data_IF_876235736886
#
_entry.id   IF_876235736886
#
_cell.length_a   1.000
_cell.length_b   1.000
_cell.length_c   1.000
_cell.angle_alpha   90.00
_cell.angle_beta   90.00
_cell.angle_gamma   90.00
#
_symmetry.space_group_name_H-M   'P 1'
#
loop_
_entity.id
_entity.type
_entity.pdbx_description
1 polymer ?
#
# COMPACT_ATOMS: atom_id res chain seq x y z
N UNK A 1 -6.94 -22.60 56.64
CA UNK A 1 -4.85 -22.73 56.22
C UNK A 1 -4.76 -21.99 54.53
N UNK A 2 -4.60 -20.89 54.71
CA UNK A 2 -4.14 -20.16 53.50
C UNK A 2 -3.11 -20.73 52.86
N UNK A 3 -2.86 -21.69 51.88
CA UNK A 3 -1.88 -21.52 51.31
C UNK A 3 -1.08 -20.31 51.04
N UNK A 4 -0.29 -20.29 51.90
CA UNK A 4 1.06 -19.39 51.80
C UNK A 4 1.32 -19.85 50.05
N UNK A 5 1.13 -19.11 48.93
CA UNK A 5 1.45 -19.27 47.27
C UNK A 5 3.31 -19.36 47.91
N UNK A 6 3.66 -19.95 47.70
CA UNK A 6 5.63 -20.15 47.36
C UNK A 6 5.39 -18.61 45.89
N UNK A 7 5.94 -17.41 46.66
CA UNK A 7 6.34 -16.47 45.78
C UNK A 7 6.92 -17.32 44.71
N UNK A 8 6.80 -17.49 43.69
CA UNK A 8 7.48 -17.75 42.36
C UNK A 8 7.77 -16.87 41.67
N UNK A 9 8.82 -16.24 42.01
CA UNK A 9 10.11 -15.30 41.90
C UNK A 9 9.89 -14.79 40.58
N UNK A 10 9.38 -13.62 40.30
CA UNK A 10 9.01 -13.42 38.78
C UNK A 10 7.81 -13.36 38.00
N UNK A 11 7.42 -13.73 38.99
CA UNK A 11 5.50 -13.76 38.57
C UNK A 11 4.57 -12.29 38.89
N UNK A 12 5.20 -11.66 39.57
CA UNK A 12 4.95 -10.21 39.34
C UNK A 12 5.26 -9.39 37.55
N UNK A 13 6.24 -10.05 36.80
CA UNK A 13 7.03 -9.40 35.46
C UNK A 13 5.36 -9.94 34.58
N UNK A 14 4.98 -11.23 34.32
CA UNK A 14 3.77 -11.77 33.87
C UNK A 14 2.34 -10.74 33.75
N UNK A 15 2.43 -10.40 35.74
CA UNK A 15 0.98 -9.99 36.15
C UNK A 15 0.61 -8.30 36.24
N UNK A 16 1.84 -7.67 35.68
CA UNK A 16 2.14 -6.30 35.52
C UNK A 16 0.92 -5.27 34.34
N UNK A 17 0.70 -6.74 33.73
CA UNK A 17 -0.55 -5.53 32.68
C UNK A 17 -2.13 -5.30 33.32
N UNK A 18 -2.09 -4.36 32.66
CA UNK A 18 -3.77 -3.84 32.67
C UNK A 18 -5.05 -4.76 33.19
N UNK A 19 -5.54 -4.90 34.39
CA UNK A 19 -6.30 -5.68 34.70
C UNK A 19 -7.19 -5.73 33.30
N UNK A 20 -8.12 -6.53 33.19
CA UNK A 20 -8.72 -7.06 32.20
C UNK A 20 -10.28 -6.48 32.95
N UNK A 21 -10.53 -5.71 32.98
CA UNK A 21 -12.24 -4.58 33.36
C UNK A 21 -12.82 -4.21 32.51
N UNK A 22 -13.13 -4.09 31.17
CA UNK A 22 -13.22 -3.20 30.22
C UNK A 22 -14.55 -2.06 31.00
N UNK A 23 -14.83 -0.95 30.77
CA UNK A 23 -16.02 -0.19 31.29
C UNK A 23 -17.22 -0.51 30.66
N UNK A 24 -18.24 -0.65 30.77
CA UNK A 24 -19.56 -0.73 30.09
C UNK A 24 -19.67 0.33 28.52
N UNK A 25 -19.91 -0.21 27.30
CA UNK A 25 -20.57 0.90 26.03
C UNK A 25 -21.44 1.58 26.88
N UNK A 26 -21.63 2.47 26.41
CA UNK A 26 -23.00 3.61 26.71
C UNK A 26 -22.91 4.47 24.80
N UNK A 27 -23.84 5.07 25.24
CA UNK A 27 -24.35 6.25 23.76
C UNK A 27 -23.04 7.31 24.08
N UNK A 28 -22.26 7.32 24.96
CA UNK A 28 -21.74 8.66 25.06
C UNK A 28 -19.59 7.75 24.69
N UNK A 29 -19.50 6.68 24.46
CA UNK A 29 -18.44 6.02 24.16
C UNK A 29 -18.28 6.54 22.77
N UNK A 30 -16.84 7.34 22.55
CA UNK A 30 -16.19 7.04 21.56
C UNK A 30 -15.59 6.55 21.04
N UNK A 31 -15.32 6.31 19.57
CA UNK A 31 -14.24 5.43 18.74
C UNK A 31 -13.20 5.07 19.90
N UNK A 32 -12.49 6.26 20.78
CA UNK A 32 -11.08 6.31 21.02
C UNK A 32 -11.80 5.75 22.28
N UNK A 33 -12.47 5.93 23.03
CA UNK A 33 -13.19 4.92 24.16
C UNK A 33 -13.05 3.70 23.72
N UNK A 34 -14.01 3.61 22.43
CA UNK A 34 -13.94 2.16 22.46
C UNK A 34 -13.13 1.14 21.94
N UNK A 35 -11.50 1.77 21.29
CA UNK A 35 -10.48 1.21 20.98
C UNK A 35 -10.31 0.81 22.47
N UNK A 36 -9.78 2.09 22.86
CA UNK A 36 -8.85 1.89 24.25
C UNK A 36 -9.54 0.80 25.09
N UNK A 37 -10.81 0.44 25.68
CA UNK A 37 -11.03 -0.85 25.88
C UNK A 37 -11.06 -1.99 25.03
N UNK A 38 -10.81 -2.00 24.09
CA UNK A 38 -10.23 -3.18 23.52
C UNK A 38 -9.05 -3.87 24.20
N UNK A 39 -9.33 -4.99 25.37
CA UNK A 39 -8.34 -5.08 26.37
C UNK A 39 -7.23 -6.74 25.86
N UNK A 40 -8.08 -7.77 24.97
CA UNK A 40 -7.50 -8.74 24.21
C UNK A 40 -7.72 -9.46 23.02
N UNK A 41 -6.66 -10.37 22.23
CA UNK A 41 -7.12 -10.93 21.33
C UNK A 41 -6.92 -9.95 20.12
N UNK A 42 -7.63 -10.14 19.11
CA UNK A 42 -7.87 -9.59 17.66
C UNK A 42 -8.15 -7.98 18.10
N UNK A 43 -8.96 -7.75 18.98
CA UNK A 43 -9.19 -6.64 19.59
C UNK A 43 -8.18 -5.97 20.33
N UNK A 44 -7.52 -6.58 20.87
CA UNK A 44 -6.15 -5.88 21.86
C UNK A 44 -4.95 -5.70 20.55
N UNK A 45 -4.87 -6.20 19.62
CA UNK A 45 -4.02 -5.99 18.09
C UNK A 45 -4.44 -4.78 17.56
N UNK A 46 -5.84 -5.06 17.61
CA UNK A 46 -6.48 -3.83 16.36
C UNK A 46 -6.31 -2.17 17.25
N UNK A 47 -6.05 -2.43 19.25
CA UNK A 47 -5.82 -1.04 19.78
C UNK A 47 -4.40 -1.07 19.78
N UNK A 48 -3.55 -1.86 19.67
CA UNK A 48 -1.59 -1.77 19.72
C UNK A 48 -1.63 -1.18 18.62
N UNK A 49 -2.45 -1.80 17.37
CA UNK A 49 -2.12 -0.98 16.08
C UNK A 49 -2.69 0.62 16.05
N UNK A 50 -3.40 1.07 16.53
CA UNK A 50 -3.95 2.44 16.96
C UNK A 50 -2.97 2.58 17.53
N UNK A 51 -2.62 2.77 18.99
CA UNK A 51 -1.68 3.29 20.09
C UNK A 51 -0.39 3.35 19.16
N UNK A 52 0.54 1.94 18.53
CA UNK A 52 1.36 2.58 17.82
C UNK A 52 1.49 3.55 15.83
N UNK A 53 0.29 3.89 15.90
CA UNK A 53 -0.26 4.65 14.96
C UNK A 53 0.07 6.12 15.65
N UNK A 54 -0.61 6.09 16.80
CA UNK A 54 -1.16 7.66 17.78
C UNK A 54 0.95 7.55 17.77
N UNK A 55 1.62 6.85 18.68
CA UNK A 55 2.57 7.09 19.45
C UNK A 55 4.09 7.24 18.56
N UNK A 56 3.75 6.08 17.17
CA UNK A 56 5.19 6.49 16.55
C UNK A 56 5.11 6.94 15.15
N UNK A 57 4.38 6.25 14.40
CA UNK A 57 4.07 7.28 13.22
C UNK A 57 3.40 8.30 13.09
N UNK A 58 3.31 9.21 14.28
CA UNK A 58 2.51 10.18 14.17
C UNK A 58 3.82 11.18 14.02
N UNK A 59 4.81 10.86 14.48
CA UNK A 59 6.43 11.76 14.85
C UNK A 59 6.54 12.10 12.83
N UNK A 60 7.36 13.12 12.69
CA UNK A 60 7.69 13.75 12.03
C UNK A 60 8.62 13.06 10.87
N UNK A 61 9.51 12.34 10.93
CA UNK A 61 10.69 11.93 11.17
C UNK A 61 10.60 10.55 10.34
N UNK A 62 9.33 9.84 10.55
CA UNK A 62 8.52 8.68 9.85
C UNK A 62 8.06 8.93 8.79
N UNK A 63 8.59 7.72 7.62
CA UNK A 63 8.37 8.00 6.41
C UNK A 63 7.37 6.39 5.98
N UNK A 64 5.83 6.75 5.99
CA UNK A 64 5.36 5.65 5.89
C UNK A 64 4.93 5.14 4.39
N UNK A 65 5.35 3.48 4.63
CA UNK A 65 4.51 3.16 3.24
C UNK A 65 2.86 2.31 3.15
N UNK A 66 1.94 2.46 2.52
CA UNK A 66 0.60 1.76 2.86
C UNK A 66 0.83 0.30 1.70
N UNK A 67 0.86 -0.60 2.16
CA UNK A 67 0.39 -1.62 0.86
C UNK A 67 -0.77 -1.69 1.10
N UNK A 68 -1.71 -2.30 -0.10
CA UNK A 68 -3.29 -1.89 -0.25
C UNK A 68 -3.43 -3.80 -0.93
N UNK A 69 -3.75 -4.69 -0.62
CA UNK A 69 -4.03 -6.02 -1.24
C UNK A 69 -5.14 -6.20 -0.65
N UNK A 70 -6.17 -7.32 -1.89
CA UNK A 70 -7.76 -7.18 -1.75
C UNK A 70 -8.62 -6.34 -2.32
N UNK A 71 -9.69 -6.68 -2.22
CA UNK A 71 -11.00 -5.51 -2.93
C UNK A 71 -11.10 -4.32 -2.32
N UNK A 72 -10.23 -3.42 -1.76
CA UNK A 72 -10.46 -2.30 -0.91
C UNK A 72 -11.22 -1.02 -1.68
N UNK A 73 -10.33 -0.76 -2.88
CA UNK A 73 -10.87 0.36 -3.86
C UNK A 73 -12.37 0.50 -4.34
N UNK A 74 -12.69 -0.92 -4.95
CA UNK A 74 -14.59 -1.17 -4.98
C UNK A 74 -15.65 -1.38 -3.96
N UNK A 75 -14.66 -1.99 -2.58
CA UNK A 75 -15.58 -1.04 -1.48
C UNK A 75 -15.72 -0.56 -0.76
N UNK A 76 -15.26 0.87 -1.41
CA UNK A 76 -15.51 2.09 -0.77
C UNK A 76 -14.67 2.51 -0.42
N UNK A 77 -13.36 2.13 0.12
CA UNK A 77 -12.53 2.62 1.17
C UNK A 77 -11.56 3.24 0.48
N UNK A 78 -11.37 3.71 0.14
CA UNK A 78 -10.67 4.85 -1.02
C UNK A 78 -11.38 6.00 -0.41
N UNK A 79 -12.61 7.06 -0.69
CA UNK A 79 -12.76 7.85 -0.31
C UNK A 79 -13.42 7.74 1.48
N UNK A 80 -13.28 6.46 2.36
CA UNK A 80 -14.20 6.54 3.36
C UNK A 80 -12.67 6.74 4.39
N UNK A 81 -11.62 6.26 3.96
CA UNK A 81 -10.43 5.95 4.87
C UNK A 81 -8.71 5.80 3.88
N UNK A 82 -8.58 5.54 3.37
CA UNK A 82 -7.44 5.79 2.74
C UNK A 82 -7.37 7.42 2.47
N UNK A 83 -7.98 8.33 1.57
CA UNK A 83 -7.86 9.33 1.46
C UNK A 83 -7.50 9.82 2.42
N UNK A 84 -8.97 9.91 3.71
CA UNK A 84 -8.67 10.61 4.61
C UNK A 84 -7.30 10.44 5.29
N UNK A 85 -6.82 9.11 5.11
CA UNK A 85 -5.15 8.88 6.29
C UNK A 85 -4.14 9.55 5.32
N UNK A 86 -4.21 9.66 4.28
CA UNK A 86 -3.28 10.42 3.10
C UNK A 86 -3.32 11.76 3.42
N UNK A 87 -4.34 12.66 3.00
CA UNK A 87 -4.32 13.89 3.90
C UNK A 87 -4.19 14.37 5.25
N UNK A 88 -3.92 13.10 6.17
CA UNK A 88 -3.48 13.15 7.15
C UNK A 88 -2.06 13.61 7.18
N UNK A 89 -1.58 12.72 6.34
CA UNK A 89 0.26 12.86 6.55
C UNK A 89 0.10 11.56 6.50
N UNK A 90 -0.27 10.78 6.90
CA UNK A 90 0.21 8.69 7.46
C UNK A 90 0.22 8.15 6.16
N UNK A 91 0.87 8.38 5.17
CA UNK A 91 1.06 7.71 3.92
C UNK A 91 2.04 8.60 2.76
N UNK A 92 3.10 8.32 2.85
CA UNK A 92 4.48 8.44 1.93
C UNK A 92 4.48 8.14 0.35
N UNK A 93 3.90 7.00 0.49
CA UNK A 93 3.78 6.25 -0.63
C UNK A 93 3.62 4.75 -0.64
N UNK A 94 2.43 4.40 -1.83
CA UNK A 94 2.02 3.35 -1.65
C UNK A 94 2.21 2.08 -2.68
N UNK A 95 2.52 1.21 -1.85
CA UNK A 95 2.19 -0.38 -3.20
C UNK A 95 0.45 -0.94 -3.09
N UNK A 96 0.27 -1.14 -4.66
CA UNK A 96 -0.94 -1.45 -4.79
C UNK A 96 -1.26 -2.62 -5.80
N UNK A 97 -2.27 -3.47 -5.54
CA UNK A 97 -2.58 -4.73 -7.09
C UNK A 97 -2.92 -3.33 -7.88
N UNK A 98 -2.91 -3.96 -9.20
CA UNK A 98 -3.60 -3.14 -10.74
C UNK A 98 -4.85 -3.30 -10.48
N UNK A 99 -5.37 -4.01 -9.58
CA UNK A 99 -6.90 -4.00 -9.67
C UNK A 99 -7.66 -3.04 -8.37
N UNK A 100 -6.72 -2.62 -7.52
CA UNK A 100 -7.43 -1.43 -6.30
C UNK A 100 -7.26 -0.26 -7.28
N UNK A 101 -6.09 -0.04 -8.05
CA UNK A 101 -5.96 0.90 -8.64
C UNK A 101 -7.11 1.45 -10.27
N UNK A 102 -7.53 0.24 -10.75
CA UNK A 102 -8.22 0.34 -11.83
C UNK A 102 -9.90 0.64 -11.38
N UNK A 103 -10.06 -0.46 -10.24
CA UNK A 103 -11.40 -0.03 -9.68
C UNK A 103 -11.74 0.99 -9.11
N UNK A 104 -10.42 1.91 -8.41
CA UNK A 104 -10.77 3.30 -7.76
C UNK A 104 -11.35 4.41 -9.61
N UNK A 105 -10.83 4.15 -10.97
CA UNK A 105 -11.26 4.58 -12.00
C UNK A 105 -12.88 5.04 -11.92
N UNK A 106 -13.63 4.19 -11.26
CA UNK A 106 -15.12 3.98 -11.80
C UNK A 106 -15.86 5.55 -10.97
N UNK A 107 -14.80 5.19 -9.41
CA UNK A 107 -15.68 6.69 -8.34
C UNK A 107 -15.17 8.09 -9.35
N UNK A 108 -13.76 8.06 -9.91
CA UNK A 108 -13.64 9.52 -10.59
C UNK A 108 -14.20 9.65 -11.80
N UNK A 109 -14.60 8.77 -12.66
CA UNK A 109 -15.63 8.51 -13.85
C UNK A 109 -17.13 8.89 -13.30
N UNK A 110 -17.29 8.69 -12.29
CA UNK A 110 -19.09 8.71 -11.47
C UNK A 110 -19.63 7.44 -11.90
N UNK A 111 -19.03 6.49 -12.40
CA UNK A 111 -19.73 5.33 -12.30
C UNK A 111 -20.23 4.46 -10.93
N UNK A 112 -20.95 4.05 -11.19
CA UNK A 112 -21.83 3.26 -9.73
C UNK A 112 -21.56 2.38 -9.41
N UNK A 113 -21.35 2.17 -8.24
CA UNK A 113 -21.43 0.35 -7.56
C UNK A 113 -21.84 0.46 -6.70
N UNK A 114 -22.44 -0.63 -6.85
CA UNK A 114 -23.61 -0.70 -5.41
C UNK A 114 -23.52 -1.94 -4.63
N UNK A 115 -23.71 -2.11 -3.42
CA UNK A 115 -23.92 -3.28 -2.56
C UNK A 115 -24.71 -4.19 -2.96
N UNK A 116 -24.30 -5.45 -2.88
CA UNK A 116 -24.82 -6.63 -3.41
C UNK A 116 -24.97 -7.50 -2.43
N UNK A 117 -24.91 -9.12 -2.13
CA UNK A 117 -25.02 -9.90 -1.67
C UNK A 117 -24.67 -11.29 -2.28
N UNK A 118 -23.19 -12.15 -1.89
CA UNK A 118 -22.27 -12.82 -2.16
C UNK A 118 -23.35 -14.03 -2.45
N UNK A 119 -24.76 -14.15 -2.16
CA UNK A 119 -25.22 -15.52 -2.07
C UNK A 119 -26.06 -15.38 -3.24
N UNK A 120 -25.85 -14.38 -4.31
CA UNK A 120 -26.65 -14.25 -6.05
C UNK A 120 -26.10 -15.13 -6.75
N UNK A 121 -27.08 -15.47 -7.65
CA UNK A 121 -27.09 -16.72 -8.71
C UNK A 121 -26.17 -15.78 -10.02
N UNK A 122 -25.02 -16.63 -10.08
CA UNK A 122 -23.51 -16.41 -11.10
C UNK A 122 -24.26 -16.42 -12.60
N UNK A 123 -24.61 -17.22 -12.63
CA UNK A 123 -25.05 -17.55 -13.91
C UNK A 123 -26.20 -16.55 -14.77
N UNK A 124 -27.31 -16.18 -13.69
CA UNK A 124 -28.23 -15.04 -13.68
C UNK A 124 -27.23 -13.59 -13.88
N UNK A 125 -26.40 -13.48 -13.49
CA UNK A 125 -26.11 -12.34 -13.07
C UNK A 125 -25.22 -11.96 -14.76
N UNK A 126 -24.37 -12.88 -14.91
CA UNK A 126 -23.45 -13.05 -16.44
C UNK A 126 -24.31 -12.84 -17.23
N UNK A 127 -25.78 -13.42 -17.47
CA UNK A 127 -27.01 -13.10 -18.41
C UNK A 127 -27.41 -11.84 -18.89
N UNK A 128 -27.56 -11.09 -16.90
CA UNK A 128 -28.09 -9.66 -16.97
C UNK A 128 -27.06 -8.70 -17.42
N UNK A 129 -25.57 -8.90 -17.68
CA UNK A 129 -24.91 -8.03 -17.57
C UNK A 129 -23.90 -7.43 -16.55
N UNK A 130 -24.57 -8.00 -15.45
CA UNK A 130 -23.81 -7.88 -14.13
C UNK A 130 -22.75 -8.38 -13.84
N UNK A 131 -21.97 -7.16 -13.29
CA UNK A 131 -20.31 -8.15 -12.43
C UNK A 131 -20.24 -8.29 -11.14
N UNK A 132 -19.68 -8.73 -10.50
CA UNK A 132 -19.78 -8.45 -9.07
C UNK A 132 -18.04 -8.86 -9.07
N UNK A 133 -18.07 -8.38 -7.37
CA UNK A 133 -16.87 -8.53 -6.88
C UNK A 133 -17.34 -8.86 -5.01
N UNK A 134 -17.40 -10.02 -5.29
CA UNK A 134 -17.94 -10.68 -3.85
C UNK A 134 -19.32 -10.38 -3.29
N UNK A 135 -19.88 -9.36 -2.87
CA UNK A 135 -21.48 -8.64 -2.17
C UNK A 135 -21.57 -7.51 -3.07
N UNK A 136 -20.25 -6.66 -4.14
CA UNK A 136 -20.52 -5.64 -4.81
C UNK A 136 -20.89 -6.08 -5.91
N UNK A 137 -21.78 -5.24 -6.53
CA UNK A 137 -22.41 -5.37 -7.94
C UNK A 137 -22.45 -4.02 -8.99
N UNK A 138 -21.59 -4.33 -10.19
CA UNK A 138 -22.02 -3.15 -11.56
C UNK A 138 -22.07 -3.78 -12.75
N UNK A 139 -22.57 -2.79 -13.23
CA UNK A 139 -22.58 -3.19 -14.97
C UNK A 139 -21.50 -3.34 -15.80
N UNK A 140 -21.79 -4.72 -16.27
CA UNK A 140 -20.48 -4.81 -17.22
C UNK A 140 -20.56 -3.46 -18.00
N UNK A 141 -21.24 -3.22 -18.77
CA UNK A 141 -20.99 -2.28 -20.35
C UNK A 141 -21.11 -1.20 -19.69
N UNK A 142 -22.12 -0.44 -18.97
CA UNK A 142 -22.04 1.00 -18.66
C UNK A 142 -20.75 1.57 -17.48
N UNK A 143 -20.47 0.31 -16.76
CA UNK A 143 -19.61 0.98 -15.43
C UNK A 143 -17.92 0.16 -16.04
N UNK A 144 -18.14 -1.46 -16.47
CA UNK A 144 -16.40 -1.80 -16.68
C UNK A 144 -16.37 -1.28 -18.44
N UNK A 145 -16.61 -1.82 -18.97
CA UNK A 145 -16.64 -1.33 -20.18
C UNK A 145 -16.22 -0.12 -20.69
N UNK A 146 -17.57 0.89 -19.94
CA UNK A 146 -16.82 2.63 -20.24
C UNK A 146 -15.75 2.90 -19.55
N UNK A 147 -15.21 2.19 -18.66
CA UNK A 147 -14.08 2.33 -17.67
C UNK A 147 -13.12 2.24 -19.14
N UNK A 148 -12.92 1.19 -19.41
CA UNK A 148 -11.64 0.37 -20.27
C UNK A 148 -11.50 1.51 -21.59
N UNK A 149 -13.39 1.86 -21.96
CA UNK A 149 -13.47 2.85 -23.13
C UNK A 149 -12.55 4.16 -23.05
N UNK A 150 -12.63 4.80 -21.75
CA UNK A 150 -12.06 5.70 -21.28
C UNK A 150 -10.45 6.00 -21.00
N UNK A 151 -10.33 4.40 -20.22
CA UNK A 151 -8.36 4.67 -20.18
C UNK A 151 -7.90 4.36 -21.50
N UNK A 152 -8.00 3.40 -22.44
CA UNK A 152 -7.60 3.06 -23.45
C UNK A 152 -7.54 4.41 -24.38
N UNK A 153 -8.77 5.47 -24.61
CA UNK A 153 -8.51 7.32 -24.50
C UNK A 153 -7.23 7.36 -24.04
N UNK A 154 -7.29 7.51 -22.65
CA UNK A 154 -6.28 8.25 -21.72
C UNK A 154 -4.91 7.69 -22.04
N UNK A 155 -4.44 6.31 -22.35
CA UNK A 155 -3.07 6.00 -22.34
C UNK A 155 -2.40 5.61 -24.01
N UNK A 156 -3.72 6.56 -24.81
CA UNK A 156 -2.72 7.12 -26.05
C UNK A 156 -2.65 8.76 -25.95
N UNK A 157 -2.64 9.35 -24.65
CA UNK A 157 -2.01 10.82 -24.62
C UNK A 157 -0.43 10.83 -25.03
N UNK A 158 0.56 11.92 -24.99
CA UNK A 158 1.43 12.04 -25.66
C UNK A 158 2.43 11.68 -23.95
N UNK A 159 2.12 12.39 -22.83
CA UNK A 159 2.44 11.67 -21.39
C UNK A 159 2.57 10.34 -21.29
N UNK A 160 1.91 9.49 -21.80
CA UNK A 160 2.28 8.21 -22.21
C UNK A 160 3.27 7.19 -23.08
N UNK A 161 3.42 7.75 -24.06
CA UNK A 161 4.20 7.51 -25.16
C UNK A 161 5.54 7.23 -25.12
N UNK A 162 5.80 6.35 -24.18
CA UNK A 162 7.65 7.00 -23.35
C UNK A 162 7.86 5.23 -22.42
N UNK A 163 8.70 4.89 -22.11
CA UNK A 163 9.23 3.79 -21.01
C UNK A 163 8.77 4.39 -19.77
N UNK A 164 8.47 3.70 -18.92
CA UNK A 164 8.27 4.41 -17.57
C UNK A 164 8.04 3.30 -16.47
N UNK A 165 8.40 3.73 -15.26
CA UNK A 165 7.88 2.64 -13.79
C UNK A 165 6.23 3.22 -13.81
N UNK A 166 5.98 2.22 -12.88
CA UNK A 166 4.26 2.71 -12.35
C UNK A 166 4.30 4.00 -11.71
N UNK A 167 5.47 4.23 -10.92
CA UNK A 167 5.35 5.61 -10.09
C UNK A 167 4.80 6.91 -11.12
N UNK A 168 5.27 7.12 -12.29
CA UNK A 168 5.01 8.16 -13.07
C UNK A 168 3.79 7.84 -13.79
N UNK A 169 3.71 6.70 -14.08
CA UNK A 169 2.21 6.27 -14.91
C UNK A 169 1.07 6.67 -13.77
N UNK A 170 0.98 6.32 -12.91
CA UNK A 170 -0.13 6.46 -11.72
C UNK A 170 -0.24 7.84 -11.35
N UNK A 171 0.98 8.62 -11.50
CA UNK A 171 0.96 10.33 -11.38
C UNK A 171 0.02 10.69 -12.82
N UNK A 172 0.69 10.62 -13.89
CA UNK A 172 -0.19 10.65 -15.10
C UNK A 172 -1.42 10.89 -14.85
N UNK A 173 -1.88 9.25 -14.71
CA UNK A 173 -3.16 8.75 -14.44
C UNK A 173 -4.33 9.96 -13.23
N UNK A 174 -3.68 9.87 -12.21
CA UNK A 174 -3.63 10.83 -11.18
C UNK A 174 -4.15 11.95 -11.48
N UNK A 175 -3.60 12.90 -12.28
CA UNK A 175 -3.82 14.15 -12.85
C UNK A 175 -5.18 13.81 -13.68
N UNK A 176 -5.19 12.92 -14.61
CA UNK A 176 -6.08 12.93 -15.43
C UNK A 176 -7.42 12.64 -14.61
N UNK A 177 -7.50 11.88 -13.58
CA UNK A 177 -8.64 11.54 -12.63
C UNK A 177 -8.82 12.91 -11.62
N UNK A 178 -7.88 13.56 -11.05
CA UNK A 178 -8.32 14.54 -10.61
C UNK A 178 -9.17 15.35 -11.64
N UNK A 179 -8.95 16.04 -13.01
CA UNK A 179 -9.46 16.54 -13.46
C UNK A 179 -11.20 15.94 -14.18
N UNK A 180 -11.25 14.64 -13.61
CA UNK A 180 -12.41 13.96 -13.80
C UNK A 180 -13.19 14.20 -12.91
N UNK A 181 -12.93 13.95 -11.49
CA UNK A 181 -13.28 14.45 -9.90
C UNK A 181 -13.61 15.76 -9.74
N UNK A 182 -12.86 17.03 -10.69
CA UNK A 182 -13.85 18.34 -10.91
C UNK A 182 -14.89 18.44 -12.22
N UNK A 183 -14.65 18.09 -13.00
CA UNK A 183 -15.65 18.01 -14.38
C UNK A 183 -17.01 17.52 -13.71
N UNK A 184 -16.67 16.22 -12.63
CA UNK A 184 -18.05 15.45 -12.36
C UNK A 184 -18.64 16.31 -11.21
N UNK A 185 -17.88 17.51 -10.93
CA UNK A 185 -17.97 17.93 -9.39
C UNK A 185 -18.54 16.70 -8.19
N UNK A 186 -17.30 15.79 -8.43
CA UNK A 186 -17.29 15.14 -6.71
C UNK A 186 -16.23 15.49 -6.35
N UNK A 187 -16.57 14.88 -4.58
CA UNK A 187 -15.52 15.30 -3.75
C UNK A 187 -13.94 14.75 -4.04
N UNK A 188 -13.26 14.54 -3.41
CA UNK A 188 -12.19 13.10 -3.23
C UNK A 188 -12.61 12.27 -2.89
N UNK A 189 -12.71 10.95 -4.41
CA UNK A 189 -13.14 9.90 -3.99
C UNK A 189 -12.26 8.92 -4.88
N UNK A 190 -11.21 9.24 -5.71
CA UNK A 190 -10.31 8.91 -6.40
C UNK A 190 -8.65 8.41 -5.38
N UNK A 191 -8.53 7.37 -5.03
CA UNK A 191 -6.95 7.37 -4.71
C UNK A 191 -5.81 7.48 -5.66
N UNK A 192 -6.06 7.58 -6.66
CA UNK A 192 -5.03 8.04 -7.68
C UNK A 192 -4.97 9.33 -7.89
N UNK A 193 -6.26 9.90 -8.09
CA UNK A 193 -6.62 11.74 -7.67
C UNK A 193 -5.62 11.92 -6.25
N UNK A 194 -5.88 11.53 -5.71
CA UNK A 194 -5.51 12.03 -4.02
C UNK A 194 -4.03 12.02 -4.27
N UNK A 195 -3.34 10.92 -4.84
CA UNK A 195 -1.87 10.66 -4.62
C UNK A 195 -1.47 11.55 -5.37
N UNK A 196 -1.66 11.82 -6.67
CA UNK A 196 -1.59 13.04 -7.41
C UNK A 196 -0.71 14.27 -6.94
N UNK A 197 -2.84 14.70 -6.30
CA UNK A 197 -2.28 15.97 -5.32
C UNK A 197 -1.55 16.02 -3.73
N UNK A 198 -1.55 14.98 -3.51
CA UNK A 198 -0.46 14.89 -2.11
C UNK A 198 1.11 14.63 -2.84
N UNK A 199 1.17 14.60 -4.11
CA UNK A 199 2.43 14.03 -4.47
C UNK A 199 3.50 13.04 -3.63
N UNK A 200 2.05 11.62 -3.70
CA UNK A 200 2.38 10.40 -3.07
C UNK A 200 2.65 9.48 -4.04
N UNK A 201 3.48 8.97 -4.43
CA UNK A 201 4.15 8.30 -5.59
C UNK A 201 3.10 6.27 -5.26
N UNK A 202 2.66 5.74 -6.29
CA UNK A 202 1.97 4.86 -5.96
C UNK A 202 2.72 3.47 -6.91
N UNK A 203 3.13 2.30 -6.30
CA UNK A 203 3.51 1.27 -6.88
C UNK A 203 2.88 -0.20 -7.68
N UNK A 204 3.10 -0.50 -8.50
CA UNK A 204 1.71 -2.10 -8.46
C UNK A 204 2.93 -2.80 -8.92
N UNK A 205 3.10 -3.80 -8.18
CA UNK A 205 4.37 -5.02 -8.41
C UNK A 205 4.20 -5.91 -9.27
N UNK A 206 2.89 -6.03 -9.93
CA UNK A 206 2.95 -6.98 -10.77
C UNK A 206 2.09 -6.14 -12.29
N UNK A 207 2.40 -5.21 -13.14
CA UNK A 207 1.69 -4.32 -13.54
C UNK A 207 1.05 -4.89 -14.73
N UNK A 208 1.12 -5.36 -15.15
CA UNK A 208 0.26 -6.35 -16.40
C UNK A 208 -0.66 -7.72 -15.75
N UNK A 209 -0.94 -7.59 -14.30
CA UNK A 209 -1.83 -7.95 -13.65
C UNK A 209 -2.95 -7.15 -13.30
N UNK A 210 -3.76 -6.83 -14.47
CA UNK A 210 -4.70 -5.95 -14.00
C UNK A 210 -5.64 -5.76 -15.35
N UNK A 211 -7.00 -5.12 -15.05
CA UNK A 211 -7.66 -4.17 -16.44
C UNK A 211 -6.78 -3.26 -17.15
N UNK A 212 -5.92 -2.86 -16.02
CA UNK A 212 -5.11 -1.57 -16.90
C UNK A 212 -4.01 -1.80 -17.73
N UNK A 213 -3.13 -3.05 -17.08
CA UNK A 213 -2.24 -3.95 -17.77
C UNK A 213 -2.70 -4.71 -19.12
N UNK A 214 -3.95 -5.54 -19.13
CA UNK A 214 -4.72 -5.95 -20.31
C UNK A 214 -4.72 -4.91 -20.99
N UNK A 215 -5.20 -3.52 -20.72
CA UNK A 215 -5.71 -2.55 -22.05
C UNK A 215 -4.44 -1.82 -22.79
N UNK A 216 -2.91 -1.83 -21.89
CA UNK A 216 -2.18 -1.80 -22.36
C UNK A 216 -1.53 -2.88 -23.18
N UNK A 217 -1.55 -3.43 -23.25
CA UNK A 217 -0.98 -4.56 -23.79
C UNK A 217 -2.15 -4.92 -25.13
N UNK A 218 -3.31 -4.90 -24.76
CA UNK A 218 -4.20 -4.81 -25.77
C UNK A 218 -3.73 -3.46 -26.87
N UNK A 219 -3.53 -2.36 -26.57
CA UNK A 219 -3.12 -1.19 -27.11
C UNK A 219 -1.97 -1.26 -28.10
N UNK A 220 -0.90 -2.01 -27.51
CA UNK A 220 0.61 -2.68 -27.69
C UNK A 220 0.06 -3.36 -29.25
N UNK A 221 -0.65 -4.30 -29.27
CA UNK A 221 -1.01 -5.40 -29.81
C UNK A 221 -1.75 -4.60 -31.12
N UNK A 222 -2.33 -3.93 -30.98
CA UNK A 222 -3.27 -3.14 -32.14
C UNK A 222 -1.95 -2.12 -33.04
N UNK A 223 -1.50 -1.71 -32.45
CA UNK A 223 0.01 -1.11 -32.70
C UNK A 223 0.90 -1.81 -33.58
N UNK A 224 1.12 -2.80 -32.75
CA UNK A 224 1.37 -4.15 -33.81
C UNK A 224 0.98 -4.46 -35.10
N UNK A 225 0.04 -4.62 -34.76
CA UNK A 225 -1.06 -5.51 -36.11
C UNK A 225 -1.03 -4.51 -37.18
N UNK A 226 -0.88 -2.92 -36.63
CA UNK A 226 -1.32 -1.69 -37.45
C UNK A 226 0.03 -1.10 -38.15
N UNK A 227 0.92 -1.78 -38.13
CA UNK A 227 2.71 -1.29 -37.72
C UNK A 227 2.82 0.53 -37.81
N UNK A 228 2.15 0.57 -36.76
CA UNK A 228 2.17 1.73 -35.46
C UNK A 228 3.21 1.27 -34.35
N UNK A 229 4.08 0.22 -34.29
CA UNK A 229 4.75 0.90 -32.91
C UNK A 229 6.03 1.85 -32.47
N UNK A 230 6.16 2.50 -34.02
CA UNK A 230 7.44 3.10 -33.83
C UNK A 230 6.98 4.38 -32.93
N UNK A 231 5.09 4.64 -32.93
CA UNK A 231 4.43 5.38 -32.19
C UNK A 231 3.76 5.12 -31.12
N UNK A 232 3.34 3.88 -31.46
CA UNK A 232 2.92 3.40 -29.69
C UNK A 232 4.42 2.75 -28.73
N UNK A 233 4.37 3.93 -27.40
CA UNK A 233 6.10 3.91 -27.09
C UNK A 233 5.57 3.57 -25.64
N UNK A 234 4.28 3.57 -25.18
CA UNK A 234 4.34 2.64 -23.63
C UNK A 234 4.54 2.02 -23.12
N UNK A 235 5.34 1.34 -22.30
CA UNK A 235 6.31 0.54 -21.66
C UNK A 235 6.51 1.02 -20.07
N UNK A 236 5.97 -0.06 -19.38
CA UNK A 236 6.13 -0.24 -18.36
C UNK A 236 7.13 -0.86 -17.84
N UNK A 237 7.96 -0.77 -17.18
CA UNK A 237 8.83 -1.25 -16.52
C UNK A 237 9.19 -1.62 -15.50
N UNK A 238 9.27 -2.60 -14.62
CA UNK A 238 9.36 -2.52 -13.21
C UNK A 238 10.73 -2.53 -12.66
N UNK A 239 11.81 -2.68 -13.31
CA UNK A 239 13.01 -2.25 -12.46
C UNK A 239 13.05 -0.76 -12.06
N UNK A 240 12.22 0.01 -12.76
CA UNK A 240 12.21 1.51 -12.26
C UNK A 240 11.54 1.77 -11.25
N UNK A 241 10.58 0.87 -11.16
CA UNK A 241 9.79 0.64 -9.80
C UNK A 241 10.54 0.20 -8.63
N UNK A 242 11.41 -1.05 -8.78
CA UNK A 242 12.43 -1.44 -7.93
C UNK A 242 13.08 -0.65 -7.03
N UNK A 243 14.01 0.46 -8.02
CA UNK A 243 14.69 0.77 -7.86
C UNK A 243 14.23 2.50 -6.87
N UNK A 244 13.10 3.24 -7.62
CA UNK A 244 12.23 3.89 -7.13
C UNK A 244 11.67 4.00 -5.81
N UNK A 245 11.29 2.74 -5.30
CA UNK A 245 10.93 2.56 -4.01
C UNK A 245 12.18 2.04 -3.50
N UNK A 246 12.78 1.68 -3.76
CA UNK A 246 14.06 1.58 -3.00
C UNK A 246 15.03 2.58 -2.45
N UNK A 247 14.79 3.53 -3.13
CA UNK A 247 15.40 4.85 -3.18
C UNK A 247 14.66 5.87 -1.82
N UNK A 248 13.56 5.34 -1.60
CA UNK A 248 12.27 6.29 -0.80
C UNK A 248 13.26 5.68 0.67
N UNK A 249 13.13 4.23 0.93
CA UNK A 249 13.66 3.85 1.98
C UNK A 249 14.96 4.16 2.36
N UNK A 250 16.07 3.90 1.22
CA UNK A 250 17.53 4.49 1.98
C UNK A 250 17.46 5.73 1.99
N UNK A 251 16.50 6.68 1.20
CA UNK A 251 16.63 8.37 1.52
C UNK A 251 16.16 8.55 3.30
N UNK A 252 14.98 7.93 3.49
CA UNK A 252 14.66 7.94 4.99
C UNK A 252 15.70 7.64 6.10
N UNK A 253 16.37 6.56 5.87
CA UNK A 253 17.08 5.89 7.33
C UNK A 253 18.25 6.74 7.25
N UNK A 254 18.99 6.37 5.82
CA UNK A 254 20.90 7.02 5.94
C UNK A 254 21.07 8.26 5.43
N UNK A 255 19.98 9.04 5.16
CA UNK A 255 20.16 10.53 4.67
C UNK A 255 19.37 11.65 5.08
N UNK A 256 17.72 10.99 5.89
CA UNK A 256 17.00 11.88 6.15
C UNK A 256 17.20 11.81 8.20
N UNK A 257 18.22 10.30 8.23
CA UNK A 257 18.37 10.10 9.66
C UNK A 257 17.10 9.80 10.47
N UNK A 258 15.99 9.12 9.76
CA UNK A 258 14.34 8.98 10.27
C UNK A 258 14.18 7.74 10.43
N UNK A 259 12.60 7.38 10.58
CA UNK A 259 12.57 6.26 10.42
C UNK A 259 11.36 5.41 9.28
N UNK A 260 11.52 4.33 9.42
CA UNK A 260 10.43 3.60 8.82
C UNK A 260 8.94 3.12 9.13
N UNK A 261 8.28 3.28 8.90
CA UNK A 261 7.01 2.32 9.47
C UNK A 261 6.05 1.61 7.84
N UNK A 262 5.58 0.37 8.09
CA UNK A 262 4.55 0.00 6.70
C UNK A 262 3.26 -0.22 7.44
N UNK A 263 2.64 0.26 7.09
CA UNK A 263 0.93 -0.44 7.36
C UNK A 263 0.35 -1.37 6.17
N UNK A 264 0.59 -2.67 6.30
CA UNK A 264 0.04 -3.74 5.78
C UNK A 264 -1.55 -3.96 5.75
N UNK A 265 -2.26 -3.85 4.57
CA UNK A 265 -3.50 -3.80 4.37
C UNK A 265 -3.77 -5.34 3.37
N UNK A 266 -4.28 -6.47 3.68
CA UNK A 266 -4.49 -7.74 3.34
C UNK A 266 -2.44 -8.43 3.26
N UNK A 267 -2.23 -8.89 2.12
CA UNK A 267 -0.89 -9.32 2.12
C UNK A 267 -0.74 -9.35 0.57
N UNK A 268 0.34 -10.63 -0.04
CA UNK A 268 0.64 -11.03 -1.04
C UNK A 268 1.55 -10.15 -1.87
N UNK A 269 1.43 -9.60 -3.09
CA UNK A 269 2.39 -9.09 -3.89
C UNK A 269 2.93 -7.60 -3.39
N UNK A 270 1.55 -6.25 -3.26
CA UNK A 270 1.58 -5.38 -2.50
C UNK A 270 2.60 -5.27 -1.46
N UNK A 271 2.35 -6.12 -0.84
CA UNK A 271 3.00 -7.15 1.22
C UNK A 271 4.44 -7.05 0.74
N UNK A 272 4.85 -8.06 -0.16
CA UNK A 272 6.05 -8.55 -0.96
C UNK A 272 6.81 -6.93 -1.40
N UNK A 273 6.31 -6.73 -2.15
CA UNK A 273 7.14 -5.42 -3.05
C UNK A 273 7.39 -4.29 -2.34
N UNK A 274 6.66 -3.90 -1.60
CA UNK A 274 6.96 -2.76 0.13
C UNK A 274 7.89 -3.44 0.72
N UNK A 275 8.29 -4.79 1.46
CA UNK A 275 8.95 -4.95 2.43
C UNK A 275 10.27 -5.10 1.70
N UNK A 276 10.41 -5.83 0.00
CA UNK A 276 11.92 -6.65 -0.72
C UNK A 276 12.77 -5.28 -0.63
N UNK A 277 12.50 -3.92 -0.31
CA UNK A 277 12.79 -2.65 -0.63
C UNK A 277 13.65 -2.73 0.37
N UNK A 278 14.47 -3.67 1.44
CA UNK A 278 15.19 -3.60 2.22
C UNK A 278 16.22 -5.16 1.75
N UNK A 279 15.73 -6.29 1.33
CA UNK A 279 16.62 -6.95 0.37
C UNK A 279 17.10 -6.41 -0.58
N UNK A 280 16.77 -5.69 -1.14
CA UNK A 280 17.09 -4.66 -2.24
C UNK A 280 18.44 -3.95 -2.29
N UNK A 281 18.23 -3.47 -0.75
CA UNK A 281 19.52 -2.28 -0.03
C UNK A 281 20.94 -3.11 0.29
N UNK A 282 20.23 -4.46 0.96
CA UNK A 282 20.91 -4.83 1.81
C UNK A 282 21.98 -6.22 1.03
N UNK A 283 20.89 -6.81 0.19
CA UNK A 283 21.61 -7.92 -0.45
C UNK A 283 21.85 -7.94 -1.71
N UNK A 284 21.44 -7.07 -2.90
CA UNK A 284 21.25 -6.52 -4.20
C UNK A 284 22.40 -5.52 -4.47
N UNK A 285 22.06 -4.00 -3.48
CA UNK A 285 22.95 -3.30 -3.52
C UNK A 285 23.95 -2.82 -2.76
N UNK A 286 24.37 -3.98 -1.77
CA UNK A 286 25.50 -3.98 -1.11
C UNK A 286 25.35 -2.76 -0.13
N UNK A 287 24.49 -2.11 0.38
CA UNK A 287 24.41 -0.90 1.11
C UNK A 287 23.98 -1.36 2.73
N UNK A 288 25.20 -1.13 3.53
CA UNK A 288 24.87 -1.36 5.04
C UNK A 288 23.52 -0.82 5.28
N UNK A 289 22.40 -1.66 5.79
CA UNK A 289 21.43 -0.89 6.25
C UNK A 289 20.26 -2.67 7.17
N UNK A 290 19.56 -1.77 8.32
CA UNK A 290 18.66 -2.72 8.28
C UNK A 290 17.47 -2.92 8.05
N UNK A 291 16.52 -3.69 8.50
CA UNK A 291 14.56 -3.84 8.04
C UNK A 291 14.18 -2.40 8.78
N UNK A 292 12.87 -2.38 8.15
CA UNK A 292 11.79 -1.01 8.75
C UNK A 292 11.70 -1.13 10.67
N UNK A 293 11.23 -0.26 10.49
CA UNK A 293 11.22 0.11 12.35
C UNK A 293 10.27 -0.08 12.67
N UNK A 294 8.86 -0.01 11.98
CA UNK A 294 7.60 -0.17 12.33
C UNK A 294 6.57 -1.42 11.60
N UNK A 295 5.86 -2.06 12.00
CA UNK A 295 4.89 -2.72 11.23
C UNK A 295 3.58 -3.18 11.58
N UNK A 296 2.58 -2.54 11.13
CA UNK A 296 1.53 -2.79 11.38
C UNK A 296 0.75 -3.58 10.06
N UNK A 297 0.34 -4.81 10.23
CA UNK A 297 -0.07 -5.79 9.18
C UNK A 297 -1.85 -6.03 9.94
N UNK A 298 -2.72 -6.00 8.79
CA UNK A 298 -4.02 -6.39 9.00
C UNK A 298 -4.10 -7.24 7.88
N UNK A 299 -4.40 -8.64 8.60
CA UNK A 299 -4.63 -9.69 7.36
C UNK A 299 -5.58 -11.00 8.02
N UNK A 300 -5.97 -11.61 7.34
CA UNK A 300 -7.18 -12.73 7.47
C UNK A 300 -6.32 -13.88 7.09
N UNK A 301 -5.00 -13.92 6.32
CA UNK A 301 -4.28 -15.00 6.18
C UNK A 301 -3.55 -15.40 7.34
N UNK A 302 -3.71 -17.24 7.51
CA UNK A 302 -3.21 -17.51 8.48
C UNK A 302 -1.12 -17.65 7.71
N UNK A 303 -0.75 -18.07 9.24
CA UNK A 303 0.82 -17.93 8.92
C UNK A 303 1.16 -20.08 8.57
N UNK A 304 0.34 -20.88 9.02
CA UNK A 304 0.63 -22.22 8.70
C UNK A 304 0.47 -22.41 7.51
N UNK A 305 -0.17 -21.83 5.77
CA UNK A 305 -0.03 -22.14 5.30
C UNK A 305 0.93 -21.97 4.04
N UNK A 306 2.01 -21.54 4.94
CA UNK A 306 3.41 -20.73 4.36
C UNK A 306 3.03 -19.74 2.93
N UNK A 307 2.28 -19.14 3.05
CA UNK A 307 1.76 -18.15 2.16
C UNK A 307 2.21 -16.84 2.89
N UNK A 308 2.89 -15.81 2.27
CA UNK A 308 3.88 -14.59 2.46
C UNK A 308 2.67 -13.71 3.37
N UNK A 309 1.05 -13.45 2.98
CA UNK A 309 -0.24 -12.97 3.06
C UNK A 309 0.28 -13.15 4.65
N UNK A 310 0.37 -14.58 5.21
CA UNK A 310 0.42 -14.37 6.72
C UNK A 310 0.99 -14.80 7.52
N UNK A 311 2.51 -14.49 6.66
CA UNK A 311 3.96 -13.95 7.47
C UNK A 311 3.78 -13.44 8.31
N UNK A 312 4.58 -13.77 9.33
CA UNK A 312 4.56 -12.66 10.83
C UNK A 312 5.89 -11.87 10.72
N UNK A 313 5.60 -10.26 11.57
CA UNK A 313 7.25 -9.85 10.92
C UNK A 313 8.14 -10.54 11.47
N UNK A 314 8.22 -11.25 12.46
CA UNK A 314 9.42 -12.14 13.44
C UNK A 314 9.48 -13.53 11.78
N UNK A 315 9.38 -13.43 10.98
CA UNK A 315 10.06 -14.48 10.16
C UNK A 315 10.55 -13.09 9.03
N UNK A 316 9.84 -11.94 8.82
CA UNK A 316 10.37 -11.22 7.85
C UNK A 316 11.82 -10.62 8.32
N UNK A 317 11.89 -10.61 10.12
CA UNK A 317 13.34 -10.05 10.40
C UNK A 317 14.32 -11.06 9.92
N UNK A 318 14.09 -12.14 9.58
CA UNK A 318 15.40 -13.60 9.07
C UNK A 318 15.68 -12.63 7.56
N UNK A 319 14.49 -12.32 7.04
CA UNK A 319 15.17 -12.11 5.40
C UNK A 319 15.69 -10.16 5.75
N UNK A 320 15.54 -9.77 6.66
CA UNK A 320 16.64 -8.34 6.91
C UNK A 320 15.04 -7.55 7.00
N UNK A 321 14.10 -7.91 6.54
CA UNK A 321 12.96 -6.82 6.16
C UNK A 321 12.09 -6.02 7.20
N UNK A 322 12.54 -6.50 8.60
CA UNK A 322 12.30 -5.67 9.93
C UNK A 322 13.44 -5.92 10.59
N UNK A 323 13.54 -4.35 11.62
CA UNK A 323 14.68 -4.32 12.04
C UNK A 323 14.32 -5.57 13.56
N UNK A 324 15.39 -6.67 14.05
CA UNK A 324 15.13 -7.42 14.57
C UNK A 324 15.10 -6.73 16.24
N UNK A 325 15.60 -5.75 16.66
CA UNK A 325 15.70 -4.75 17.79
C UNK A 325 14.30 -4.03 17.76
N UNK A 326 13.29 -4.09 16.64
CA UNK A 326 12.43 -2.71 16.82
C UNK A 326 10.96 -4.10 16.73
N UNK A 327 11.13 -5.85 16.83
CA UNK A 327 10.14 -6.39 16.91
C UNK A 327 9.12 -6.52 18.16
N UNK A 328 9.37 -5.82 19.19
CA UNK A 328 8.41 -5.24 19.76
C UNK A 328 6.73 -4.02 19.29
N UNK A 329 7.89 -3.31 18.26
CA UNK A 329 6.67 -2.13 17.77
C UNK A 329 6.26 -3.25 16.54
N UNK A 330 6.28 -4.13 16.27
CA UNK A 330 5.02 -4.87 15.21
C UNK A 330 3.66 -5.35 15.73
N UNK A 331 2.76 -5.51 15.22
CA UNK A 331 1.54 -5.85 15.19
C UNK A 331 1.04 -6.28 14.15
N UNK A 332 0.84 -7.74 14.24
CA UNK A 332 -0.13 -8.28 13.60
C UNK A 332 -1.75 -8.46 13.92
N UNK A 333 -2.88 -7.96 13.08
CA UNK A 333 -4.26 -7.96 13.77
C UNK A 333 -4.81 -8.84 12.11
N UNK A 334 -5.15 -9.98 13.13
CA UNK A 334 -5.70 -11.07 11.93
C UNK A 334 -7.58 -10.77 11.76
N UNK A 335 -7.69 -9.70 11.36
CA UNK A 335 -9.06 -8.99 10.78
C UNK A 335 -9.20 -8.54 9.20
N UNK A 336 -10.39 -8.39 9.20
CA UNK A 336 -10.73 -8.04 8.09
C UNK A 336 -10.77 -6.46 7.75
N UNK A 337 -10.39 -5.79 6.51
CA UNK A 337 -9.74 -4.64 6.31
C UNK A 337 -10.57 -3.41 6.44
N UNK A 338 -12.07 -4.08 6.22
CA UNK A 338 -13.00 -3.34 5.54
C UNK A 338 -13.85 -3.05 7.10
N UNK A 339 -13.63 -4.24 7.98
CA UNK A 339 -13.53 -3.52 9.74
C UNK A 339 -12.48 -2.13 10.27
N UNK A 340 -11.36 -3.06 10.13
CA UNK A 340 -10.11 -2.23 10.66
C UNK A 340 -9.78 -1.03 10.41
N UNK A 341 -9.84 -1.33 9.03
CA UNK A 341 -9.12 -0.06 8.54
C UNK A 341 -9.90 1.45 8.54
N UNK A 342 -11.64 1.69 8.51
CA UNK A 342 -11.94 2.34 9.00
C UNK A 342 -11.94 3.02 10.36
N UNK A 343 -11.66 2.58 11.69
CA UNK A 343 -11.48 2.00 12.77
C UNK A 343 -10.13 2.93 12.79
N UNK A 344 -9.17 2.40 12.63
CA UNK A 344 -7.87 3.23 12.78
C UNK A 344 -7.77 3.98 12.39
N UNK A 345 -8.53 4.61 10.93
CA UNK A 345 -8.21 6.17 10.38
C UNK A 345 -9.07 6.87 11.23
N UNK A 346 -10.52 6.77 11.81
CA UNK A 346 -11.02 7.13 12.72
C UNK A 346 -10.08 7.34 13.82
N UNK A 347 -9.69 6.84 14.79
CA UNK A 347 -9.14 7.05 15.77
C UNK A 347 -7.83 7.69 15.59
N UNK A 348 -7.22 7.72 14.68
CA UNK A 348 -5.83 8.25 14.43
C UNK A 348 -6.45 9.89 13.89
N UNK A 349 -7.41 9.96 13.69
CA UNK A 349 -7.92 11.49 12.71
C UNK A 349 -8.13 12.62 14.13
N UNK A 350 -8.96 11.61 15.12
CA UNK A 350 -9.28 12.22 16.38
C UNK A 350 -7.83 12.08 17.58
N UNK A 351 -7.18 11.00 17.78
CA UNK A 351 -6.16 11.52 18.35
C UNK A 351 -4.27 11.88 18.08
N UNK A 352 -4.59 12.50 16.97
CA UNK A 352 -3.12 12.92 16.12
C UNK A 352 -3.60 14.35 15.30
N UNK A 353 -2.61 14.78 15.49
CA UNK A 353 -2.71 15.82 14.31
C UNK A 353 -2.26 15.51 13.17
N UNK A 354 -2.34 16.35 12.24
CA UNK A 354 -1.88 16.19 10.30
C UNK A 354 -0.68 16.51 10.55
N UNK A 355 -0.13 15.50 9.77
CA UNK A 355 1.58 15.57 9.26
C UNK A 355 1.87 16.30 8.30
N UNK A 356 3.19 16.97 7.45
CA UNK A 356 3.60 17.57 6.91
C UNK A 356 4.19 16.76 5.42
N UNK A 357 3.29 16.55 4.26
CA UNK A 357 3.02 15.64 3.74
C UNK A 357 4.50 15.96 2.90
N UNK A 358 5.40 14.52 3.10
CA UNK A 358 6.97 14.78 2.14
C UNK A 358 6.61 14.44 0.59
N UNK A 359 5.54 14.49 -0.08
CA UNK A 359 5.70 14.70 -1.54
C UNK A 359 6.70 13.84 -2.14
N UNK A 360 7.17 12.46 -1.86
CA UNK A 360 7.74 11.92 -2.41
C UNK A 360 8.25 11.95 -3.76
N UNK A 361 6.98 11.62 -4.43
CA UNK A 361 6.90 11.74 -5.87
C UNK A 361 7.91 13.04 -6.67
N UNK A 362 7.80 14.01 -6.02
CA UNK A 362 8.52 15.12 -6.62
C UNK A 362 9.71 15.46 -6.38
N UNK A 363 10.43 14.38 -5.26
CA UNK A 363 11.43 14.22 -4.98
C UNK A 363 12.43 13.35 -5.86
N UNK A 364 11.54 12.47 -6.48
CA UNK A 364 12.06 11.15 -7.59
C UNK A 364 13.70 11.37 -7.62
N UNK A 365 14.05 12.35 -8.81
CA UNK A 365 15.09 12.26 -8.75
C UNK A 365 16.41 12.61 -7.87
N UNK A 366 16.17 13.28 -6.53
CA UNK A 366 16.87 13.57 -5.61
C UNK A 366 17.44 12.19 -5.54
N UNK A 367 16.38 11.22 -4.95
CA UNK A 367 16.12 10.31 -3.96
C UNK A 367 17.03 9.39 -5.26
N UNK A 368 16.79 9.11 -6.54
CA UNK A 368 16.97 8.12 -7.28
C UNK A 368 18.59 8.29 -7.20
N UNK A 369 18.77 9.45 -7.44
CA UNK A 369 20.41 10.16 -7.61
C UNK A 369 21.64 9.62 -6.48
N UNK A 370 20.62 9.69 -4.93
CA UNK A 370 21.16 8.84 -3.92
C UNK A 370 21.19 7.34 -3.90
N UNK A 371 20.53 6.77 -4.43
CA UNK A 371 20.37 5.67 -4.40
C UNK A 371 21.63 5.01 -5.05
N UNK A 372 21.89 5.74 -6.44
CA UNK A 372 22.95 5.36 -7.36
C UNK A 372 24.29 5.49 -6.88
N UNK A 373 24.64 6.81 -6.02
CA UNK A 373 25.37 6.82 -5.56
C UNK A 373 26.16 6.46 -4.08
N UNK A 374 25.22 6.24 -3.45
CA UNK A 374 25.02 4.54 -2.10
C UNK A 374 25.37 3.59 -2.72
N UNK A 375 24.90 2.85 -3.82
CA UNK A 375 25.38 1.78 -5.00
C UNK A 375 26.76 1.98 -5.28
N UNK A 376 27.15 2.58 -5.81
CA UNK A 376 28.59 2.98 -6.17
C UNK A 376 29.70 2.96 -5.51
N UNK A 377 29.18 3.14 -4.28
CA UNK A 377 30.31 3.56 -3.09
C UNK A 377 30.60 1.80 -2.36
N UNK A 378 29.06 1.60 -2.40
CA UNK A 378 29.33 0.45 -1.29
C UNK A 378 29.40 -0.78 -2.29
N UNK A 379 29.15 -1.39 -3.63
CA UNK A 379 29.19 -2.79 -4.07
C UNK A 379 30.37 -2.60 -4.86
N UNK A 380 31.24 -3.92 -4.58
CA UNK A 380 32.67 -4.15 -4.84
C UNK A 380 33.04 -5.00 -6.14
N UNK A 381 31.75 -5.34 -6.82
CA UNK A 381 31.26 -5.85 -8.23
C UNK A 381 31.38 -4.97 -9.03
N UNK A 382 30.93 -3.40 -9.02
CA UNK A 382 30.42 -2.54 -9.98
C UNK A 382 31.39 -2.36 -10.86
N UNK A 383 32.89 -2.14 -11.18
CA UNK A 383 34.10 -2.27 -11.82
C UNK A 383 34.01 -3.58 -13.21
N UNK A 384 33.84 -4.87 -12.02
CA UNK A 384 33.37 -6.03 -13.10
C UNK A 384 32.02 -6.27 -13.90
N UNK A 385 31.08 -5.75 -12.91
CA UNK A 385 29.99 -6.16 -14.06
C UNK A 385 29.55 -4.87 -15.21
N UNK A 386 30.36 -3.40 -14.83
CA UNK A 386 30.50 -2.63 -15.88
C UNK A 386 31.53 -2.81 -17.27
N UNK A 387 32.76 -3.58 -16.70
CA UNK A 387 33.30 -4.08 -17.80
C UNK A 387 32.59 -5.53 -18.56
N UNK A 388 31.65 -6.05 -17.79
CA UNK A 388 31.08 -7.10 -18.78
C UNK A 388 30.05 -6.37 -19.53
N UNK A 389 29.32 -5.69 -19.21
CA UNK A 389 28.29 -4.81 -19.16
C UNK A 389 28.83 -4.18 -21.09
N UNK A 390 29.77 -3.73 -20.70
CA UNK A 390 30.58 -2.92 -22.23
C UNK A 390 31.10 -3.49 -23.13
N UNK A 391 31.03 -5.23 -22.60
CA UNK A 391 31.26 -6.53 -23.88
C UNK A 391 29.80 -6.66 -24.61
N UNK A 392 28.57 -5.90 -24.12
CA UNK A 392 27.40 -6.49 -24.69
C UNK A 392 27.22 -5.33 -26.28
N UNK A 393 28.32 -4.18 -25.86
CA UNK A 393 27.86 -3.46 -27.29
C UNK A 393 28.40 -4.59 -28.75
N UNK A 394 27.05 -4.49 -29.16
CA UNK A 394 27.33 -4.76 -30.42
C UNK A 394 28.59 -4.57 -31.53
#
# INVERSE_FOLDING_TARGET
MKIKNSDCSGKEKYLAGKRILPEPLSGDTDIVKLIDNLDAYNGGRLRAACHLLKDKYSRRDVTVGLSLAGALTPAGLGPSAIIPLMNHGFVDWITATGANMYHDLHFAFNLPMHRGSHLVDDADLRKKGVTRIYDILFDYEDVLMETDRRLRRILLRPEFQKEMGTREFYHHLGKVMNDFEGKNRLGEVSVVAAAYRNGIPIFTSSPGDSTIGMNVAGLELLAGAAGLRHLFRLKINPSIDVNDSTAIILNAKRYEHGKTGVILIGGGSPKNFMLQTEPQIQEVLMIPEVGQDYDINITDARPDTGGLSGAPPSEAASWGKIDPTMLEQTVTAYLDFTVALPLLVAYVKQTTRPKKLKRLYDRGPELHRKLVDSYLENNREVEQLKKLMIKLSP
#
